data_IF_996619904468
#
_entry.id   IF_996619904468
#
_cell.length_a   1.000
_cell.length_b   1.000
_cell.length_c   1.000
_cell.angle_alpha   90.00
_cell.angle_beta   90.00
_cell.angle_gamma   90.00
#
_symmetry.space_group_name_H-M   'P 1'
#
loop_
_entity.id
_entity.type
_entity.pdbx_description
1 polymer ?
#
# COMPACT_ATOMS: atom_id res chain seq x y z
N UNK A 1 -12.44 3.04 16.82
CA UNK A 1 -13.05 3.75 15.24
C UNK A 1 -11.90 2.33 14.89
N UNK A 2 -12.05 1.57 14.18
CA UNK A 2 -11.72 0.68 13.02
C UNK A 2 -11.39 1.46 11.50
N UNK A 3 -9.89 1.54 11.31
CA UNK A 3 -10.07 2.48 10.14
C UNK A 3 -8.77 0.91 8.87
N UNK A 4 -9.65 0.99 7.99
CA UNK A 4 -8.47 0.17 6.60
C UNK A 4 -7.83 0.99 6.08
N UNK A 5 -6.50 0.00 6.16
CA UNK A 5 -5.32 0.92 5.83
C UNK A 5 -4.96 0.09 4.58
N UNK A 6 -4.57 0.40 3.30
CA UNK A 6 -3.96 -0.25 2.29
C UNK A 6 -2.68 -0.33 1.89
N UNK A 7 -1.75 -1.56 1.77
CA UNK A 7 -0.44 -1.05 1.43
C UNK A 7 -0.18 -2.27 0.66
N UNK A 8 0.64 -1.44 -0.55
CA UNK A 8 0.93 -1.80 -1.73
C UNK A 8 2.65 -2.45 -1.89
N UNK A 9 3.17 -3.59 -1.81
CA UNK A 9 4.65 -3.78 -2.13
C UNK A 9 4.75 -3.75 -3.88
N UNK A 10 5.76 -3.13 -3.94
CA UNK A 10 5.85 -2.22 -5.00
C UNK A 10 6.48 -3.57 -6.16
N UNK A 11 7.36 -4.34 -5.19
CA UNK A 11 8.29 -6.06 -6.37
C UNK A 11 7.42 -6.78 -6.57
N UNK A 12 5.77 -6.97 -5.87
CA UNK A 12 4.78 -8.00 -6.49
C UNK A 12 3.53 -7.77 -6.53
N UNK A 13 3.43 -6.50 -6.66
CA UNK A 13 2.50 -5.87 -6.67
C UNK A 13 1.19 -6.13 -6.17
N UNK A 14 1.66 -6.36 -5.37
CA UNK A 14 0.45 -7.14 -3.42
C UNK A 14 -0.27 -5.97 -2.97
N UNK A 15 -1.20 -5.77 -3.37
CA UNK A 15 -2.06 -4.84 -1.86
C UNK A 15 -2.48 -5.50 -0.94
N UNK A 16 -2.59 -5.41 0.29
CA UNK A 16 -2.40 -5.96 1.55
C UNK A 16 -3.43 -5.48 2.22
N UNK A 17 -4.50 -5.23 2.78
CA UNK A 17 -5.47 -5.02 3.16
C UNK A 17 -5.12 -4.89 5.06
N UNK A 18 -5.41 -3.86 5.95
CA UNK A 18 -4.64 -4.00 7.23
C UNK A 18 -5.98 -2.96 8.01
N UNK A 19 -6.45 -4.01 8.89
CA UNK A 19 -7.83 -3.27 9.60
C UNK A 19 -7.01 -3.28 10.62
N UNK A 20 -6.67 -1.34 11.23
CA UNK A 20 -6.01 -0.70 11.81
C UNK A 20 -7.11 -0.42 13.09
N UNK A 21 -6.78 -0.93 14.41
CA UNK A 21 -7.72 -0.73 15.24
C UNK A 21 -6.76 0.20 16.30
N UNK A 22 -6.90 1.59 16.28
CA UNK A 22 -6.40 2.61 17.18
C UNK A 22 -7.13 1.99 18.87
N UNK A 23 -6.18 2.01 19.74
CA UNK A 23 -6.75 1.74 21.34
C UNK A 23 -5.51 2.72 21.88
N UNK A 24 -5.85 2.87 23.37
CA UNK A 24 -5.37 4.18 24.44
C UNK A 24 -4.76 3.12 25.08
N UNK A 25 -3.09 3.24 24.98
CA UNK A 25 -2.05 2.34 26.20
C UNK A 25 -2.40 3.15 27.37
N UNK A 26 -2.60 2.98 28.30
CA UNK A 26 -2.95 3.94 29.96
C UNK A 26 -1.00 4.08 30.06
N UNK A 27 -0.35 2.67 30.21
CA UNK A 27 1.08 2.75 30.69
C UNK A 27 1.97 3.82 30.27
N UNK A 28 2.04 4.09 29.00
CA UNK A 28 2.74 4.92 27.83
C UNK A 28 2.07 6.08 28.11
N UNK A 29 0.56 6.23 27.91
CA UNK A 29 -0.59 7.18 28.29
C UNK A 29 0.34 7.64 26.42
N UNK A 30 0.07 6.89 25.50
CA UNK A 30 -0.08 6.99 23.92
C UNK A 30 -0.89 6.19 23.05
N UNK A 31 -1.06 6.80 22.50
CA UNK A 31 -2.65 6.33 21.08
C UNK A 31 -1.64 5.58 20.13
N UNK A 32 -1.77 3.83 20.68
CA UNK A 32 -1.19 2.63 19.52
C UNK A 32 -1.94 2.10 18.83
N UNK A 33 -1.66 1.64 17.76
CA UNK A 33 -2.91 1.33 16.98
C UNK A 33 -1.68 -0.29 16.47
N UNK A 34 -3.10 -0.95 16.47
CA UNK A 34 -2.87 -2.49 16.47
C UNK A 34 -3.24 -2.99 14.80
N UNK A 35 -2.41 -3.55 13.92
CA UNK A 35 -2.69 -4.10 12.40
C UNK A 35 -3.11 -5.26 12.77
N UNK A 36 -4.12 -5.80 11.91
CA UNK A 36 -4.75 -7.14 11.93
C UNK A 36 -4.37 -7.15 10.27
N UNK A 37 -3.99 -8.39 9.61
CA UNK A 37 -4.16 -8.86 8.37
C UNK A 37 -5.55 -9.60 8.14
N UNK A 38 -6.38 -8.46 7.03
CA UNK A 38 -8.00 -9.34 6.81
C UNK A 38 -7.65 -9.99 5.65
N UNK A 39 -6.96 -9.24 4.08
CA UNK A 39 -6.29 -10.37 3.78
C UNK A 39 -5.37 -9.88 2.64
N UNK A 40 -5.13 -10.91 1.33
CA UNK A 40 -4.74 -10.29 0.33
C UNK A 40 -5.54 -10.24 -0.83
N UNK A 41 -6.02 -8.78 -1.19
CA UNK A 41 -6.59 -7.76 -2.39
C UNK A 41 -5.75 -8.51 -3.30
N UNK A 42 -6.25 -9.69 -4.15
CA UNK A 42 -5.14 -10.02 -5.06
C UNK A 42 -5.23 -9.24 -6.35
N UNK A 43 -4.20 -8.52 -6.70
CA UNK A 43 -3.52 -8.26 -8.15
C UNK A 43 -4.17 -6.98 -8.60
N UNK A 44 -3.45 -5.79 -8.36
CA UNK A 44 -3.99 -4.63 -9.49
C UNK A 44 -3.43 -5.17 -11.03
N UNK A 45 -4.29 -4.61 -11.47
CA UNK A 45 -3.64 -4.90 -13.17
C UNK A 45 -3.25 -4.00 -13.32
N UNK A 46 -1.34 -4.20 -13.42
CA UNK A 46 -0.90 -3.19 -13.76
C UNK A 46 -0.75 -4.15 -15.50
N UNK A 47 -1.77 -3.59 -16.26
CA UNK A 47 -1.32 -3.31 -18.07
C UNK A 47 -1.22 -2.05 -18.42
N UNK A 48 -0.34 -2.47 -18.68
CA UNK A 48 -0.01 -0.45 -20.15
C UNK A 48 0.22 0.60 -19.45
N UNK A 49 1.89 0.36 -19.41
CA UNK A 49 2.45 2.15 -20.01
C UNK A 49 3.94 2.37 -19.80
N UNK A 50 4.54 1.33 -20.73
CA UNK A 50 6.10 1.67 -20.94
C UNK A 50 6.66 1.41 -22.11
N UNK A 51 5.23 1.26 -23.34
CA UNK A 51 6.41 1.31 -24.65
C UNK A 51 5.89 2.46 -25.25
N UNK A 52 7.22 3.51 -25.62
CA UNK A 52 6.66 4.53 -26.05
C UNK A 52 7.69 6.47 -25.35
N UNK A 53 8.72 5.81 -24.84
CA UNK A 53 9.53 6.97 -24.52
C UNK A 53 11.15 7.17 -24.60
N UNK A 54 11.48 6.03 -25.70
CA UNK A 54 12.81 5.57 -26.62
C UNK A 54 13.12 6.22 -27.43
N UNK A 55 12.68 7.56 -28.41
CA UNK A 55 13.16 8.01 -29.10
C UNK A 55 13.30 9.56 -29.33
N UNK A 56 13.21 10.29 -28.23
CA UNK A 56 13.52 11.99 -28.87
C UNK A 56 14.67 12.80 -28.13
N UNK A 57 15.79 12.02 -28.26
CA UNK A 57 17.19 12.48 -27.67
C UNK A 57 18.17 12.32 -28.92
N UNK A 58 17.99 12.27 -30.33
CA UNK A 58 18.97 12.48 -31.22
C UNK A 58 18.55 13.43 -32.23
N UNK A 59 19.05 15.00 -32.18
CA UNK A 59 18.99 15.92 -33.14
C UNK A 59 19.20 17.53 -32.51
N UNK A 60 20.04 18.16 -31.79
CA UNK A 60 20.72 19.03 -32.34
C UNK A 60 21.46 20.07 -32.04
#
# INVERSE_FOLDING_TARGET
MAAIVFQTNKETGITYAYESVSYWDKEKQQSRAMRKLIGKPLKGFYGCCFTLSSIRSAST
#
